data_IF_545478312436
#
_entry.id   IF_545478312436
#
_cell.length_a   1.000
_cell.length_b   1.000
_cell.length_c   1.000
_cell.angle_alpha   90.00
_cell.angle_beta   90.00
_cell.angle_gamma   90.00
#
_symmetry.space_group_name_H-M   'P 1'
#
loop_
_entity.id
_entity.type
_entity.pdbx_description
1 polymer ?
#
# COMPACT_ATOMS: atom_id res chain seq x y z
N UNK A 1 -15.14 -22.11 49.94
CA UNK A 1 -15.45 -22.55 48.82
C UNK A 1 -16.19 -21.11 47.89
N UNK A 2 -17.42 -20.45 48.81
CA UNK A 2 -18.23 -18.59 48.09
C UNK A 2 -17.22 -17.70 47.60
N UNK A 3 -16.49 -17.59 48.21
CA UNK A 3 -15.28 -16.77 47.74
C UNK A 3 -14.38 -17.36 46.51
N UNK A 4 -14.45 -18.34 46.46
CA UNK A 4 -13.37 -18.71 45.08
C UNK A 4 -14.20 -18.41 44.13
N UNK A 5 -15.54 -19.33 44.04
CA UNK A 5 -16.40 -19.09 43.25
C UNK A 5 -16.66 -17.39 42.17
N UNK A 6 -16.92 -16.42 43.51
CA UNK A 6 -17.01 -15.07 42.96
C UNK A 6 -15.77 -14.51 42.28
N UNK A 7 -14.46 -15.36 42.53
CA UNK A 7 -13.50 -14.72 41.46
C UNK A 7 -13.07 -15.34 39.71
N UNK A 8 -13.71 -16.32 40.34
CA UNK A 8 -13.51 -17.23 38.83
C UNK A 8 -14.71 -16.77 37.61
N UNK A 9 -15.60 -16.49 38.57
CA UNK A 9 -16.98 -15.78 38.11
C UNK A 9 -16.81 -14.15 37.35
N UNK A 10 -15.65 -13.76 38.21
CA UNK A 10 -15.45 -12.31 37.66
C UNK A 10 -14.32 -12.48 36.18
N UNK A 11 -13.22 -13.64 36.72
CA UNK A 11 -12.76 -13.69 35.52
C UNK A 11 -13.45 -14.12 34.25
N UNK A 12 -14.12 -14.73 34.72
CA UNK A 12 -14.65 -15.21 33.24
C UNK A 12 -15.59 -14.33 32.68
N UNK A 13 -16.49 -13.46 33.44
CA UNK A 13 -16.91 -12.14 32.56
C UNK A 13 -15.80 -10.82 32.51
N UNK A 14 -15.07 -10.84 33.00
CA UNK A 14 -14.05 -10.41 32.10
C UNK A 14 -12.89 -10.52 30.66
N UNK A 15 -13.22 -11.93 30.74
CA UNK A 15 -12.88 -12.77 29.68
C UNK A 15 -13.62 -12.34 28.53
N UNK A 16 -15.14 -12.90 28.60
CA UNK A 16 -16.49 -12.24 27.90
C UNK A 16 -16.63 -11.26 27.61
N UNK A 17 -16.36 -9.77 28.25
CA UNK A 17 -16.15 -8.29 27.97
C UNK A 17 -14.99 -8.56 26.76
N UNK A 18 -13.94 -8.97 27.05
CA UNK A 18 -12.72 -9.06 25.94
C UNK A 18 -13.08 -9.49 24.18
N UNK A 19 -13.90 -10.90 24.50
CA UNK A 19 -13.87 -11.41 23.49
C UNK A 19 -15.10 -10.83 22.61
N UNK A 20 -16.26 -10.24 23.67
CA UNK A 20 -17.35 -9.20 22.63
C UNK A 20 -16.65 -8.01 22.28
N UNK A 21 -16.04 -7.44 23.07
CA UNK A 21 -15.36 -6.07 21.71
C UNK A 21 -14.18 -6.24 20.76
N UNK A 22 -13.87 -8.05 20.67
CA UNK A 22 -13.27 -8.32 19.20
C UNK A 22 -14.24 -8.75 18.55
N UNK A 23 -15.64 -8.75 18.77
CA UNK A 23 -16.56 -9.54 17.46
C UNK A 23 -17.79 -8.27 17.50
N UNK A 24 -17.62 -7.16 17.03
CA UNK A 24 -18.67 -6.06 16.77
C UNK A 24 -18.12 -6.38 15.18
N UNK A 25 -17.86 -7.54 14.47
CA UNK A 25 -17.91 -7.97 13.10
C UNK A 25 -19.79 -7.03 12.59
N UNK A 26 -19.66 -6.55 11.97
CA UNK A 26 -21.30 -5.98 11.57
C UNK A 26 -22.09 -6.98 10.72
N UNK A 27 -23.43 -7.39 11.92
CA UNK A 27 -24.33 -8.63 11.31
C UNK A 27 -24.59 -8.76 9.78
N UNK A 28 -24.67 -8.22 9.11
CA UNK A 28 -25.39 -7.77 7.91
C UNK A 28 -24.63 -8.31 6.79
N UNK A 29 -24.34 -9.58 6.57
CA UNK A 29 -24.11 -10.89 5.83
C UNK A 29 -23.40 -10.57 4.60
N UNK A 30 -22.17 -9.48 4.17
CA UNK A 30 -21.63 -9.16 3.37
C UNK A 30 -20.54 -9.38 3.33
N UNK A 31 -19.62 -10.45 2.51
CA UNK A 31 -18.56 -11.39 2.76
C UNK A 31 -17.30 -9.79 2.97
N UNK A 32 -16.50 -10.18 4.46
CA UNK A 32 -15.87 -8.85 4.65
C UNK A 32 -15.21 -7.87 4.12
N UNK A 33 -15.65 -7.11 4.04
CA UNK A 33 -15.35 -5.77 2.51
C UNK A 33 -13.65 -5.84 3.49
N UNK A 34 -12.81 -5.79 2.62
CA UNK A 34 -11.34 -5.53 3.15
C UNK A 34 -11.07 -3.71 3.67
N UNK A 35 -10.29 -3.65 4.43
CA UNK A 35 -9.96 -2.26 4.68
C UNK A 35 -8.51 -2.45 4.45
N UNK A 36 -8.59 -0.80 4.34
CA UNK A 36 -6.83 -0.62 3.58
C UNK A 36 -6.12 -0.44 5.18
N UNK A 37 -5.26 -0.81 5.13
CA UNK A 37 -4.34 -0.54 6.71
C UNK A 37 -2.99 0.05 7.02
N UNK A 38 -2.62 0.99 7.66
CA UNK A 38 -1.93 1.72 7.91
C UNK A 38 -0.62 0.73 8.75
N UNK A 39 0.20 0.22 8.77
CA UNK A 39 1.32 -0.43 9.03
C UNK A 39 2.20 0.43 9.81
N UNK A 40 3.11 -0.07 10.48
CA UNK A 40 4.31 0.46 10.84
C UNK A 40 5.60 -0.50 10.71
N UNK A 41 6.38 0.05 9.52
CA UNK A 41 7.86 -0.35 9.18
C UNK A 41 8.70 -0.41 10.38
N UNK A 42 8.79 -1.82 10.95
CA UNK A 42 9.92 -2.00 11.93
C UNK A 42 10.83 -2.24 11.29
N UNK A 43 11.62 -1.12 12.09
CA UNK A 43 13.27 -1.33 11.73
C UNK A 43 13.51 -2.57 11.18
N UNK A 44 14.17 -2.17 10.16
CA UNK A 44 14.58 -4.03 9.27
C UNK A 44 15.62 -3.92 8.10
N UNK A 45 15.67 -4.72 7.62
CA UNK A 45 16.87 -4.68 6.26
C UNK A 45 16.03 -4.11 4.95
N UNK A 46 14.70 -4.00 5.07
CA UNK A 46 13.87 -4.15 3.61
C UNK A 46 13.76 -2.13 4.12
N UNK A 47 13.43 -1.71 5.32
CA UNK A 47 13.30 -0.65 5.87
C UNK A 47 14.45 0.44 5.60
N UNK A 48 15.56 -0.05 6.08
CA UNK A 48 16.96 0.57 5.26
C UNK A 48 17.40 0.76 4.25
N UNK A 49 16.61 -0.34 3.49
CA UNK A 49 16.96 -0.07 1.71
C UNK A 49 16.07 0.68 1.26
N UNK A 50 14.58 0.71 1.77
CA UNK A 50 13.55 1.84 1.37
C UNK A 50 14.17 2.66 1.53
N UNK A 51 14.55 3.37 2.61
CA UNK A 51 14.99 4.38 3.13
C UNK A 51 16.18 5.03 2.24
N UNK A 52 17.21 4.34 2.07
CA UNK A 52 18.82 4.60 1.20
C UNK A 52 17.80 4.87 -0.83
N UNK A 53 16.88 3.83 -0.89
CA UNK A 53 16.31 4.03 -2.05
C UNK A 53 15.62 6.17 -2.10
N UNK A 54 14.84 6.03 -1.38
CA UNK A 54 13.69 7.11 -1.32
C UNK A 54 15.10 8.33 -1.16
N UNK A 55 15.95 8.07 -0.70
CA UNK A 55 17.33 9.16 -0.35
C UNK A 55 17.61 9.79 -1.74
N UNK A 56 17.95 8.31 -2.40
CA UNK A 56 18.93 8.49 -3.80
C UNK A 56 18.10 9.15 -4.85
N UNK A 57 16.43 8.86 -4.73
CA UNK A 57 15.48 8.96 -6.03
C UNK A 57 15.16 10.62 -5.66
N UNK A 58 15.48 11.03 -4.72
CA UNK A 58 15.43 12.57 -4.13
C UNK A 58 16.41 13.43 -4.68
N UNK A 59 17.38 13.14 -4.35
CA UNK A 59 19.10 13.47 -5.04
C UNK A 59 18.59 13.35 -6.90
N UNK A 60 18.48 12.49 -7.14
CA UNK A 60 18.51 12.24 -8.99
C UNK A 60 17.23 13.13 -9.38
N UNK A 61 16.38 12.95 -9.07
CA UNK A 61 14.27 13.50 -9.20
C UNK A 61 14.01 14.59 -8.49
N UNK A 62 14.34 15.98 -8.88
CA UNK A 62 13.31 16.86 -8.21
C UNK A 62 11.98 16.88 -7.75
N UNK A 63 11.35 15.97 -8.60
CA UNK A 63 9.68 15.57 -8.95
C UNK A 63 9.43 14.89 -8.28
N UNK A 64 10.71 13.88 -7.60
CA UNK A 64 9.99 12.73 -6.54
C UNK A 64 10.04 13.29 -5.37
N UNK A 65 10.94 14.26 -5.13
CA UNK A 65 10.75 15.15 -3.50
C UNK A 65 9.43 15.97 -3.65
N UNK A 66 8.82 16.23 -4.44
CA UNK A 66 7.62 16.60 -3.65
C UNK A 66 6.71 16.16 -3.98
N UNK A 67 6.42 14.98 -5.14
CA UNK A 67 5.42 13.97 -5.35
C UNK A 67 5.86 12.77 -5.38
N UNK A 68 4.86 11.55 -5.82
CA UNK A 68 5.39 10.50 -5.46
C UNK A 68 5.51 9.47 -4.50
N UNK A 69 4.98 7.86 -4.64
CA UNK A 69 5.27 7.02 -3.57
C UNK A 69 5.97 6.45 -3.74
N UNK A 70 6.51 5.11 -2.98
CA UNK A 70 7.11 3.68 -2.89
C UNK A 70 6.29 2.59 -2.90
N UNK A 71 6.52 1.84 -3.77
CA UNK A 71 5.52 0.80 -4.38
C UNK A 71 6.94 -0.30 -3.73
N UNK A 72 6.45 -1.18 -2.69
CA UNK A 72 7.50 -2.66 -2.64
C UNK A 72 6.28 -3.89 -2.48
N UNK A 73 7.22 -4.57 -3.92
CA UNK A 73 6.21 -5.66 -4.46
C UNK A 73 6.83 -7.16 -4.30
N UNK A 74 6.50 -8.10 -3.79
CA UNK A 74 7.20 -9.62 -3.21
C UNK A 74 7.46 -9.87 -4.46
N UNK A 75 8.93 -10.47 -4.89
CA UNK A 75 9.40 -11.31 -6.31
C UNK A 75 8.93 -12.67 -6.20
N UNK A 76 8.45 -13.69 -7.15
CA UNK A 76 8.45 -14.80 -7.01
C UNK A 76 9.95 -15.14 -6.69
N UNK A 77 10.78 -15.98 -6.08
CA UNK A 77 12.10 -16.78 -5.90
C UNK A 77 12.23 -18.04 -6.27
N UNK A 78 13.07 -18.20 -7.23
CA UNK A 78 13.10 -19.55 -8.23
C UNK A 78 14.65 -20.03 -7.28
N UNK A 79 15.05 -19.19 -6.62
CA UNK A 79 16.58 -19.72 -5.85
C UNK A 79 16.73 -20.33 -4.34
N UNK A 80 17.27 -21.13 -4.57
CA UNK A 80 16.78 -21.81 -2.74
C UNK A 80 17.60 -21.01 -1.71
N UNK A 81 19.01 -20.05 -2.23
CA UNK A 81 19.68 -19.79 -0.96
C UNK A 81 18.96 -17.98 -1.00
N UNK A 82 17.68 -17.55 -1.52
CA UNK A 82 16.88 -16.21 -1.19
C UNK A 82 15.88 -16.69 -0.29
N UNK A 83 15.94 -15.70 1.21
CA UNK A 83 14.22 -16.22 1.56
C UNK A 83 13.35 -15.51 1.12
N UNK A 84 13.81 -14.18 0.78
CA UNK A 84 13.04 -12.95 0.36
C UNK A 84 13.44 -12.09 -0.90
N UNK A 85 12.47 -11.97 -2.08
CA UNK A 85 13.06 -11.05 -2.56
C UNK A 85 11.80 -9.78 -2.64
N UNK A 86 12.58 -8.31 -2.93
CA UNK A 86 11.59 -7.22 -3.19
C UNK A 86 11.72 -6.59 -4.17
N UNK A 87 10.68 -6.04 -4.73
CA UNK A 87 10.95 -5.22 -5.84
C UNK A 87 10.69 -4.06 -4.78
N UNK A 88 11.51 -2.59 -5.16
CA UNK A 88 11.01 -1.45 -4.61
C UNK A 88 11.26 -0.42 -5.81
N UNK A 89 9.92 0.41 -5.71
CA UNK A 89 9.60 1.33 -7.02
C UNK A 89 9.18 2.64 -6.84
N UNK A 90 9.61 3.53 -7.13
CA UNK A 90 8.57 5.33 -7.24
C UNK A 90 7.52 4.89 -8.27
N UNK A 91 6.80 5.74 -7.75
CA UNK A 91 5.28 5.59 -8.69
C UNK A 91 4.63 6.79 -8.38
N UNK A 92 3.27 7.04 -9.12
CA UNK A 92 2.62 8.29 -9.51
C UNK A 92 0.83 8.07 -9.81
N UNK A 93 1.55 7.31 -9.76
CA UNK A 93 -0.18 6.23 -10.14
C UNK A 93 -1.64 6.87 -9.34
N UNK A 94 -2.40 7.40 -10.08
CA UNK A 94 -3.71 7.69 -8.90
C UNK A 94 -4.31 6.60 -8.73
N UNK A 95 -5.28 6.74 -7.80
CA UNK A 95 -6.63 6.08 -7.38
C UNK A 95 -8.05 6.32 -7.72
N UNK A 96 -8.16 6.86 -8.40
CA UNK A 96 -9.40 7.55 -9.09
C UNK A 96 -10.66 6.64 -9.43
N UNK A 97 -10.32 5.26 -9.83
CA UNK A 97 -11.06 4.47 -10.19
C UNK A 97 -11.81 3.87 -9.09
N UNK A 98 -12.70 4.37 -7.78
CA UNK A 98 -13.08 3.10 -7.28
C UNK A 98 -13.82 1.74 -7.77
N UNK A 99 -14.41 1.76 -8.93
CA UNK A 99 -14.70 0.05 -9.11
C UNK A 99 -13.41 -0.82 -9.46
N UNK A 100 -12.32 -0.56 -9.49
CA UNK A 100 -10.99 -1.04 -9.71
C UNK A 100 -10.53 -1.53 -8.24
N UNK A 101 -10.79 -2.67 -7.57
CA UNK A 101 -9.90 -2.87 -6.47
C UNK A 101 -8.41 -3.24 -6.60
N UNK A 102 -7.95 -3.78 -7.61
CA UNK A 102 -6.47 -4.12 -7.92
C UNK A 102 -5.57 -3.46 -7.89
N UNK A 103 -5.94 -1.74 -7.87
CA UNK A 103 -5.53 -1.08 -8.08
C UNK A 103 -4.57 -0.52 -6.10
N UNK A 104 -5.64 -1.38 -5.54
CA UNK A 104 -5.56 -0.24 -3.95
C UNK A 104 -4.40 -1.36 -3.17
N UNK A 105 -3.97 -0.91 -2.72
CA UNK A 105 -2.88 -1.94 -1.72
C UNK A 105 -3.62 -2.03 -0.85
N UNK A 106 -3.29 -3.45 0.30
CA UNK A 106 -3.88 -3.75 1.71
C UNK A 106 -3.20 -3.32 2.85
N UNK A 107 -2.09 -2.48 2.64
CA UNK A 107 -1.29 -1.84 2.96
C UNK A 107 -0.18 -0.85 3.18
N UNK A 108 -0.39 0.35 3.63
CA UNK A 108 0.22 1.50 3.45
C UNK A 108 1.41 1.98 4.70
N UNK A 109 2.41 2.43 4.32
CA UNK A 109 3.36 3.10 5.55
C UNK A 109 3.95 4.51 5.46
N UNK A 110 4.73 4.91 6.15
CA UNK A 110 5.24 5.86 6.08
C UNK A 110 6.76 6.00 6.06
N UNK A 111 7.96 6.01 5.00
CA UNK A 111 9.25 6.20 5.27
C UNK A 111 9.51 7.54 4.83
N UNK A 112 10.79 8.37 5.42
CA UNK A 112 11.37 9.58 5.24
C UNK A 112 10.35 10.64 4.90
N UNK A 113 8.89 10.81 4.85
CA UNK A 113 7.88 11.69 4.48
C UNK A 113 7.56 10.57 3.65
N UNK A 114 7.46 10.05 2.40
CA UNK A 114 7.17 9.20 1.73
C UNK A 114 6.25 8.43 1.93
N UNK A 115 4.95 7.96 1.41
CA UNK A 115 4.06 7.10 1.47
C UNK A 115 4.91 5.77 0.45
N UNK A 116 4.85 4.74 1.79
CA UNK A 116 5.43 3.24 1.01
C UNK A 116 3.73 2.36 0.94
N UNK A 117 3.69 2.25 -0.36
CA UNK A 117 2.45 0.80 -0.34
C UNK A 117 2.62 -0.51 -0.49
N UNK A 118 2.63 -1.67 0.33
CA UNK A 118 3.05 -2.86 -0.09
C UNK A 118 2.29 -3.66 -0.50
N UNK A 119 2.47 -4.29 -2.04
CA UNK A 119 1.84 -5.32 -2.55
C UNK A 119 2.72 -6.66 -2.91
N UNK A 120 2.04 -7.69 -1.64
CA UNK A 120 2.54 -8.95 -1.48
C UNK A 120 1.59 -10.10 -2.34
N UNK A 121 2.38 -11.37 -2.49
CA UNK A 121 1.63 -12.34 -2.91
C UNK A 121 0.06 -12.40 -2.39
N UNK A 122 0.28 -12.21 -0.88
CA UNK A 122 -1.00 -12.56 -0.07
C UNK A 122 -2.03 -11.31 -0.63
N UNK A 123 -1.73 -10.70 -1.85
CA UNK A 123 -2.18 -9.41 -2.88
C UNK A 123 -3.82 -10.40 -3.95
N UNK A 124 -2.41 -11.13 -4.48
CA UNK A 124 -2.90 -11.84 -5.49
C UNK A 124 -3.62 -13.26 -4.88
N UNK A 125 -3.68 -13.82 -4.11
CA UNK A 125 -3.95 -14.59 -2.94
C UNK A 125 -5.84 -14.34 -2.50
N UNK A 126 -6.17 -13.07 -2.53
CA UNK A 126 -6.92 -12.90 -1.91
C UNK A 126 -8.07 -11.82 -2.73
N UNK A 127 -9.00 -12.65 -3.28
CA UNK A 127 -9.94 -11.51 -4.43
C UNK A 127 -10.25 -10.16 -3.55
N UNK A 128 -10.14 -9.40 -3.52
CA UNK A 128 -9.61 -7.95 -3.21
C UNK A 128 -11.27 -7.51 -3.55
N UNK A 129 -11.72 -7.29 -2.45
CA UNK A 129 -13.01 -6.38 -2.54
C UNK A 129 -13.16 -5.23 -1.20
N UNK A 130 -13.04 -4.00 -1.39
CA UNK A 130 -12.44 -2.88 -0.81
C UNK A 130 -14.14 -2.47 -0.43
N UNK A 131 -14.36 -1.68 0.77
CA UNK A 131 -15.36 -1.06 0.55
C UNK A 131 -15.08 0.49 0.14
N UNK A 132 -15.94 1.03 -0.42
CA UNK A 132 -15.99 2.43 -1.06
C UNK A 132 -15.59 3.72 -0.09
N UNK A 133 -16.16 2.61 1.36
CA UNK A 133 -15.79 4.16 1.90
C UNK A 133 -13.94 3.95 2.55
N UNK A 134 -13.48 2.86 2.68
CA UNK A 134 -11.82 2.39 2.59
C UNK A 134 -11.24 3.00 1.81
N UNK A 135 -11.65 2.75 0.35
CA UNK A 135 -11.03 3.65 -0.58
C UNK A 135 -11.05 4.92 -0.94
N UNK A 136 -11.84 5.19 -0.90
CA UNK A 136 -12.33 7.11 -0.50
C UNK A 136 -10.95 7.60 0.79
N UNK A 137 -10.79 6.92 1.59
CA UNK A 137 -10.14 7.44 2.65
C UNK A 137 -8.86 7.49 2.42
N UNK A 138 -8.08 6.20 1.39
CA UNK A 138 -7.11 5.97 1.28
C UNK A 138 -6.59 7.12 -0.02
N UNK A 139 -7.72 7.37 -1.02
CA UNK A 139 -7.65 8.70 -2.31
C UNK A 139 -7.15 9.99 -1.23
N UNK A 140 -7.77 10.29 -0.11
CA UNK A 140 -7.00 11.59 0.78
C UNK A 140 -5.61 11.34 1.09
N UNK A 141 -5.69 9.75 1.73
CA UNK A 141 -4.16 9.73 2.20
C UNK A 141 -3.12 9.90 0.97
N UNK A 142 -3.43 9.24 -0.39
CA UNK A 142 -2.27 9.57 -1.17
C UNK A 142 -2.78 11.03 -1.84
N UNK A 143 -3.49 11.38 -1.86
CA UNK A 143 -3.55 12.62 -2.79
C UNK A 143 -2.77 13.42 -2.72
N UNK A 144 -2.16 14.06 -1.54
CA UNK A 144 -0.56 15.08 -1.48
C UNK A 144 0.66 14.42 -1.78
N UNK A 145 0.86 13.08 -2.39
CA UNK A 145 1.92 12.02 -2.87
C UNK A 145 1.63 12.34 -4.85
N UNK A 146 0.26 12.55 -4.91
CA UNK A 146 0.32 12.82 -6.43
C UNK A 146 0.47 14.16 -7.41
N UNK A 147 0.45 14.22 -8.41
CA UNK A 147 0.24 15.64 -9.09
C UNK A 147 -1.28 16.50 -9.37
N UNK A 148 -1.56 17.60 -8.87
CA UNK A 148 -2.36 18.30 -9.32
C UNK A 148 -3.09 18.07 -10.28
N UNK A 149 -4.76 17.76 -10.18
CA UNK A 149 -5.07 17.55 -10.65
C UNK A 149 -5.76 19.12 -11.77
N UNK A 150 -5.43 18.82 -13.09
CA UNK A 150 -6.49 20.00 -13.84
C UNK A 150 -7.12 19.53 -14.64
N UNK A 151 -8.32 20.42 -14.85
CA UNK A 151 -9.94 20.19 -15.80
C UNK A 151 -8.97 20.31 -17.24
N UNK A 152 -9.10 19.15 -18.05
CA UNK A 152 -8.93 19.54 -19.45
C UNK A 152 -10.11 19.75 -20.41
N UNK A 153 -10.30 20.24 -21.44
CA UNK A 153 -11.23 20.02 -22.20
C UNK A 153 -11.19 18.73 -23.07
N UNK A 154 -12.16 17.50 -22.68
CA UNK A 154 -12.52 16.44 -23.68
C UNK A 154 -11.85 16.62 -25.43
N UNK A 155 -10.65 15.58 -26.04
CA UNK A 155 -10.61 15.94 -27.83
C UNK A 155 -12.24 15.62 -27.94
N UNK A 156 -12.64 16.48 -28.73
CA UNK A 156 -13.70 16.47 -29.34
C UNK A 156 -13.47 16.32 -31.15
N UNK A 157 -14.02 15.27 -31.22
CA UNK A 157 -13.96 14.64 -33.06
C UNK A 157 -14.41 15.77 -33.75
N UNK A 158 -15.62 16.60 -33.46
CA UNK A 158 -16.60 17.34 -33.96
C UNK A 158 -16.56 18.42 -33.48
N UNK A 159 -15.68 19.37 -32.63
CA UNK A 159 -15.53 20.59 -32.12
C UNK A 159 -16.48 21.06 -31.26
N UNK A 160 -17.06 19.90 -30.29
CA UNK A 160 -18.37 19.84 -29.27
C UNK A 160 -18.83 19.82 -28.47
N UNK A 161 -17.29 19.05 -27.73
CA UNK A 161 -17.37 18.84 -26.38
C UNK A 161 -17.02 19.94 -25.67
N UNK A 162 -18.08 20.35 -24.85
CA UNK A 162 -17.87 21.05 -23.49
C UNK A 162 -17.63 20.20 -21.76
N UNK A 163 -17.51 19.15 -22.53
CA UNK A 163 -16.86 17.86 -20.93
C UNK A 163 -15.69 18.35 -20.06
N UNK A 164 -15.67 18.75 -19.61
CA UNK A 164 -14.35 18.83 -18.93
C UNK A 164 -13.77 17.49 -18.05
N UNK A 165 -12.56 16.98 -18.30
CA UNK A 165 -11.79 15.70 -18.04
C UNK A 165 -11.20 15.46 -16.62
N UNK A 166 -10.81 15.38 -15.27
CA UNK A 166 -9.45 14.62 -14.81
C UNK A 166 -8.38 14.48 -15.03
N UNK A 167 -7.14 15.59 -15.45
CA UNK A 167 -5.98 14.97 -15.98
C UNK A 167 -5.29 15.59 -14.95
N UNK A 168 -3.96 14.64 -14.54
CA UNK A 168 -2.81 15.05 -14.02
C UNK A 168 -1.71 14.64 -15.22
N UNK A 169 -1.05 15.77 -15.04
CA UNK A 169 -0.24 16.31 -15.97
C UNK A 169 1.30 14.80 -15.90
N UNK A 170 1.76 14.64 -15.05
CA UNK A 170 2.63 13.56 -14.48
C UNK A 170 2.03 12.31 -14.61
N UNK A 171 0.69 11.57 -14.93
CA UNK A 171 0.47 10.39 -14.95
C UNK A 171 1.16 9.74 -16.38
N UNK A 172 1.27 10.44 -17.35
CA UNK A 172 2.09 9.77 -18.79
C UNK A 172 3.36 9.36 -18.33
N UNK A 173 4.38 9.51 -17.51
CA UNK A 173 5.18 9.29 -16.54
C UNK A 173 5.68 7.72 -16.66
N UNK A 174 6.13 7.17 -17.28
CA UNK A 174 6.38 5.67 -17.17
C UNK A 174 7.96 5.64 -16.02
N UNK A 175 7.48 5.06 -15.17
CA UNK A 175 8.31 4.96 -14.38
C UNK A 175 8.98 3.25 -14.41
N UNK A 176 10.04 3.35 -15.50
CA UNK A 176 11.13 2.32 -15.78
C UNK A 176 12.03 2.42 -14.45
N UNK A 177 12.53 1.58 -14.18
CA UNK A 177 13.77 0.90 -13.26
C UNK A 177 12.83 0.27 -12.03
N UNK A 178 13.62 0.87 -10.77
CA UNK A 178 13.67 0.56 -9.52
C UNK A 178 14.95 -0.07 -8.89
N UNK A 179 14.48 -0.74 -7.85
CA UNK A 179 15.59 -1.74 -7.22
C UNK A 179 15.11 -3.19 -6.61
N UNK A 180 15.75 -4.10 -7.30
CA UNK A 180 15.67 -5.53 -6.38
C UNK A 180 16.28 -5.44 -5.27
N UNK A 181 16.04 -6.01 -3.71
CA UNK A 181 16.29 -6.21 -2.64
C UNK A 181 16.35 -8.16 -2.76
N UNK A 182 17.63 -8.72 -2.42
CA UNK A 182 17.36 -10.05 -2.05
C UNK A 182 18.48 -10.65 -0.71
N UNK A 183 17.28 -10.71 0.09
CA UNK A 183 17.81 -11.40 1.66
C UNK A 183 18.23 -12.70 1.50
N UNK A 184 19.32 -13.10 1.69
CA UNK A 184 19.62 -14.74 1.64
C UNK A 184 19.53 -15.38 3.17
N UNK A 185 19.78 -16.51 3.34
CA UNK A 185 19.80 -17.57 4.21
C UNK A 185 20.81 -17.21 5.21
N UNK A 186 21.56 -16.51 4.66
CA UNK A 186 23.13 -16.02 6.04
C UNK A 186 23.06 -14.84 5.88
N UNK A 187 21.89 -14.15 5.63
CA UNK A 187 21.60 -12.98 6.28
C UNK A 187 22.48 -11.67 5.74
N UNK A 188 22.62 -12.26 4.33
CA UNK A 188 23.52 -11.36 3.06
C UNK A 188 22.16 -10.70 2.73
N UNK A 189 22.56 -9.06 2.00
CA UNK A 189 21.84 -8.62 1.10
C UNK A 189 21.96 -8.23 -0.11
N UNK A 190 21.52 -8.23 -1.03
CA UNK A 190 22.00 -8.23 -2.32
C UNK A 190 21.06 -6.97 -2.71
N UNK A 191 21.51 -5.94 -3.22
CA UNK A 191 20.65 -4.63 -3.64
C UNK A 191 21.39 -4.41 -5.85
N UNK A 192 20.22 -4.79 -6.63
CA UNK A 192 21.00 -4.53 -7.82
C UNK A 192 19.72 -3.98 -8.39
N UNK A 193 20.10 -2.64 -9.53
CA UNK A 193 19.28 -2.13 -10.70
C UNK A 193 17.91 -3.19 -10.97
N UNK A 194 16.89 -2.89 -10.89
CA UNK A 194 15.86 -3.75 -11.33
C UNK A 194 15.86 -3.33 -12.75
N UNK A 195 15.70 -5.05 -13.57
CA UNK A 195 15.73 -5.31 -14.68
C UNK A 195 14.10 -5.33 -15.41
N UNK A 196 13.41 -5.04 -14.54
CA UNK A 196 11.83 -5.23 -14.81
C UNK A 196 11.52 -4.21 -16.07
N UNK A 197 10.71 -4.41 -16.86
CA UNK A 197 10.43 -3.27 -18.22
C UNK A 197 8.78 -3.57 -18.11
#
# INVERSE_FOLDING_TARGET
MKKLFKKIIFLFLFFLQMNLSAFSQDPNGAGSQLKIQKIDFKDSILFREVKKFIQSEIVKEKEFKAVGYVTISTIINTSNDIIRKYHINKNYVNFDDLNNDSQFPLFYSYVDSKLILVRGDFENLVHKKFSIRSKKHFQKIIEPFLYKVKLIQAPSINGKSKKKMPYREGERIQVHGGIDVSIFINGKVAVVPSKFY
#
